data_IF_286931840222
#
_entry.id   IF_286931840222
#
_cell.length_a   1.000
_cell.length_b   1.000
_cell.length_c   1.000
_cell.angle_alpha   90.00
_cell.angle_beta   90.00
_cell.angle_gamma   90.00
#
_symmetry.space_group_name_H-M   'P 1'
#
loop_
_entity.id
_entity.type
_entity.pdbx_description
1 polymer ?
#
# COMPACT_ATOMS: atom_id res chain seq x y z
N UNK A 1 -31.12 -46.65 43.56
CA UNK A 1 -30.53 -46.79 41.93
C UNK A 1 -30.38 -45.24 41.47
N UNK A 2 -31.45 -44.37 42.13
CA UNK A 2 -31.16 -42.87 41.49
C UNK A 2 -30.61 -42.21 41.94
N UNK A 3 -29.62 -42.34 43.22
CA UNK A 3 -27.92 -41.56 43.15
C UNK A 3 -27.11 -41.67 42.23
N UNK A 4 -27.06 -42.73 41.40
CA UNK A 4 -26.05 -43.38 40.52
C UNK A 4 -26.34 -43.18 39.42
N UNK A 5 -27.47 -42.68 38.62
CA UNK A 5 -28.00 -42.24 37.46
C UNK A 5 -27.56 -40.73 37.18
N UNK A 6 -27.78 -40.40 38.85
CA UNK A 6 -27.63 -38.31 38.80
C UNK A 6 -26.07 -38.13 38.77
N UNK A 7 -24.91 -39.19 39.24
CA UNK A 7 -23.71 -39.19 38.95
C UNK A 7 -23.22 -39.45 37.78
N UNK A 8 -24.17 -39.97 36.98
CA UNK A 8 -23.32 -40.09 35.71
C UNK A 8 -23.91 -39.03 34.56
N UNK A 9 -25.01 -38.49 34.55
CA UNK A 9 -25.58 -37.88 34.12
C UNK A 9 -24.82 -36.14 34.41
N UNK A 10 -24.13 -36.32 35.53
CA UNK A 10 -23.40 -34.98 36.24
C UNK A 10 -22.10 -34.74 35.62
N UNK A 11 -21.21 -36.19 35.73
CA UNK A 11 -20.04 -36.30 34.88
C UNK A 11 -20.22 -36.30 33.28
N UNK A 12 -21.07 -36.53 32.63
CA UNK A 12 -21.31 -36.43 31.29
C UNK A 12 -21.46 -35.01 30.95
N UNK A 13 -22.84 -33.85 31.80
CA UNK A 13 -22.55 -32.40 31.54
C UNK A 13 -21.36 -32.08 31.63
N UNK A 14 -20.57 -32.28 32.44
CA UNK A 14 -19.41 -30.99 33.50
C UNK A 14 -19.03 -31.72 31.87
N UNK A 15 -18.30 -32.88 31.52
CA UNK A 15 -17.37 -33.43 30.13
C UNK A 15 -17.89 -32.88 28.86
N UNK A 16 -19.03 -32.70 29.10
CA UNK A 16 -19.14 -31.87 27.22
C UNK A 16 -19.08 -30.16 27.82
N UNK A 17 -19.54 -29.82 28.87
CA UNK A 17 -19.14 -28.58 29.42
C UNK A 17 -17.18 -28.50 29.10
N UNK A 18 -16.51 -28.95 29.28
CA UNK A 18 -15.09 -29.01 29.72
C UNK A 18 -14.51 -29.43 27.89
N UNK A 19 -15.39 -30.33 27.26
CA UNK A 19 -15.16 -30.67 25.62
C UNK A 19 -15.90 -29.07 24.71
N UNK A 20 -16.89 -28.52 24.95
CA UNK A 20 -16.81 -27.16 24.44
C UNK A 20 -15.96 -25.97 24.91
N UNK A 21 -15.59 -25.90 26.10
CA UNK A 21 -14.71 -24.99 26.62
C UNK A 21 -13.68 -25.32 25.75
N UNK A 22 -12.74 -26.23 25.84
CA UNK A 22 -11.61 -26.65 25.14
C UNK A 22 -11.81 -26.32 23.72
N UNK A 23 -13.02 -26.64 22.81
CA UNK A 23 -12.44 -26.46 21.50
C UNK A 23 -13.16 -24.85 21.33
N UNK A 24 -13.54 -24.39 22.45
CA UNK A 24 -13.41 -23.04 22.11
C UNK A 24 -12.28 -22.33 21.97
N UNK A 25 -11.61 -22.44 23.09
CA UNK A 25 -10.27 -22.18 23.46
C UNK A 25 -9.30 -22.77 22.35
N UNK A 26 -9.35 -23.68 21.89
CA UNK A 26 -8.69 -24.28 20.51
C UNK A 26 -8.87 -23.54 19.53
N UNK A 27 -10.06 -22.96 18.83
CA UNK A 27 -10.53 -22.24 18.13
C UNK A 27 -9.78 -20.96 18.23
N UNK A 28 -9.91 -20.59 18.98
CA UNK A 28 -9.51 -19.44 19.09
C UNK A 28 -8.06 -18.93 19.52
N UNK A 29 -7.29 -20.07 19.80
CA UNK A 29 -5.56 -20.09 19.31
C UNK A 29 -5.08 -20.67 18.01
N UNK A 30 -6.25 -20.99 16.81
CA UNK A 30 -6.03 -21.08 16.21
C UNK A 30 -6.54 -20.35 14.93
N UNK A 31 -6.84 -18.95 15.37
CA UNK A 31 -7.30 -18.12 14.71
C UNK A 31 -6.13 -16.95 15.07
N UNK A 32 -5.38 -17.30 16.24
CA UNK A 32 -4.40 -16.36 16.98
C UNK A 32 -3.28 -17.25 16.05
N UNK A 33 -3.22 -18.18 16.02
CA UNK A 33 -2.14 -18.68 15.06
C UNK A 33 -2.30 -18.60 13.63
N UNK A 34 -3.26 -18.45 12.81
CA UNK A 34 -3.21 -18.67 11.55
C UNK A 34 -2.91 -17.09 11.22
N UNK A 35 -3.50 -16.08 12.05
CA UNK A 35 -3.44 -14.61 11.82
C UNK A 35 -1.65 -14.13 12.24
N UNK A 36 -1.21 -14.75 12.72
CA UNK A 36 0.55 -14.37 12.72
C UNK A 36 1.04 -15.18 11.77
N UNK A 37 0.54 -16.90 11.55
CA UNK A 37 1.44 -17.35 10.25
C UNK A 37 0.98 -16.64 9.04
N UNK A 38 0.17 -16.04 8.61
CA UNK A 38 -0.63 -15.82 7.55
C UNK A 38 0.09 -14.22 7.14
N UNK A 39 -0.28 -13.47 8.60
CA UNK A 39 -0.42 -11.76 8.57
C UNK A 39 0.59 -11.15 9.46
N UNK A 40 1.86 -12.08 9.61
CA UNK A 40 2.98 -11.93 9.59
C UNK A 40 3.84 -11.04 8.60
N UNK A 41 3.55 -11.80 7.48
CA UNK A 41 4.46 -11.55 6.07
C UNK A 41 3.59 -10.27 5.27
N UNK A 42 2.79 -10.17 6.14
CA UNK A 42 1.34 -8.49 5.39
C UNK A 42 1.72 -7.34 6.15
N UNK A 43 2.28 -7.26 7.67
CA UNK A 43 2.64 -6.67 8.41
C UNK A 43 3.54 -5.76 8.21
N UNK A 44 3.36 -4.31 7.29
CA UNK A 44 4.38 -3.67 7.34
C UNK A 44 4.44 -2.33 8.42
N UNK A 45 5.44 -2.22 8.91
CA UNK A 45 5.66 -1.70 10.09
C UNK A 45 4.71 -0.02 10.10
N UNK A 46 5.14 0.35 8.53
CA UNK A 46 4.58 1.37 8.40
C UNK A 46 2.93 1.48 8.88
N UNK A 47 2.31 0.67 9.26
CA UNK A 47 0.91 0.03 9.67
C UNK A 47 0.60 0.80 10.77
N UNK A 48 1.87 0.86 11.70
CA UNK A 48 1.71 1.45 12.54
C UNK A 48 2.06 2.73 13.41
N UNK A 49 3.15 3.54 11.96
CA UNK A 49 3.83 4.69 12.24
C UNK A 49 3.60 5.39 11.45
N UNK A 50 2.78 5.07 10.35
CA UNK A 50 2.01 6.04 9.27
C UNK A 50 1.02 6.93 9.32
N UNK A 51 0.13 7.38 8.82
CA UNK A 51 -0.94 8.39 8.68
C UNK A 51 -2.08 7.74 8.13
N UNK A 52 -3.31 7.79 8.98
CA UNK A 52 -4.28 7.35 8.43
C UNK A 52 -4.85 7.56 6.87
N UNK A 53 -4.99 9.11 6.79
CA UNK A 53 -5.24 9.71 5.43
C UNK A 53 -4.29 9.92 4.70
N UNK A 54 -4.42 9.03 3.02
CA UNK A 54 -3.99 9.55 1.95
C UNK A 54 -4.11 10.63 1.51
N UNK A 55 -2.73 11.14 1.62
CA UNK A 55 -2.68 12.70 0.65
C UNK A 55 -2.42 12.57 -0.56
N UNK A 56 -3.45 13.20 -1.35
CA UNK A 56 -3.36 13.25 -2.88
C UNK A 56 -2.97 14.95 -3.05
N UNK A 57 -1.81 14.24 -4.63
CA UNK A 57 -0.99 15.29 -4.97
C UNK A 57 -1.31 15.62 -6.41
N UNK A 58 -1.54 16.92 -6.95
CA UNK A 58 -1.63 17.21 -8.36
C UNK A 58 -0.58 18.35 -8.60
N UNK A 59 0.51 17.41 -10.07
CA UNK A 59 1.54 17.79 -9.88
C UNK A 59 1.99 18.24 -11.55
N UNK A 60 2.85 19.12 -11.55
CA UNK A 60 3.53 19.33 -13.35
C UNK A 60 4.72 19.31 -12.97
N UNK A 61 5.53 19.09 -13.87
CA UNK A 61 7.13 18.80 -14.56
C UNK A 61 7.32 19.96 -14.72
N UNK A 62 8.75 21.08 -13.81
CA UNK A 62 9.57 22.24 -14.02
C UNK A 62 9.52 21.78 -15.33
N UNK A 63 9.91 23.02 -16.21
CA UNK A 63 10.12 23.55 -17.97
C UNK A 63 11.64 23.33 -17.53
N UNK A 64 11.90 22.42 -19.00
CA UNK A 64 13.33 22.03 -18.89
C UNK A 64 13.91 20.96 -18.53
N UNK A 65 13.44 20.26 -17.93
CA UNK A 65 13.56 19.32 -17.01
C UNK A 65 14.93 17.99 -17.91
N UNK A 66 14.76 17.26 -16.67
CA UNK A 66 16.55 16.61 -17.41
C UNK A 66 15.41 15.25 -18.09
N UNK A 67 15.52 14.99 -18.81
CA UNK A 67 14.88 13.83 -19.94
C UNK A 67 16.10 12.74 -19.81
N UNK A 68 16.34 11.13 -19.63
CA UNK A 68 17.07 10.37 -20.06
C UNK A 68 18.17 10.25 -19.11
N UNK A 69 17.52 9.87 -17.90
CA UNK A 69 18.46 9.50 -16.60
C UNK A 69 19.05 8.20 -16.60
N UNK A 70 20.65 8.02 -16.50
CA UNK A 70 21.07 6.53 -16.62
C UNK A 70 20.84 6.04 -15.04
N UNK A 71 19.45 5.01 -15.69
CA UNK A 71 18.77 4.17 -14.09
C UNK A 71 19.78 3.12 -13.95
N UNK A 72 19.78 2.59 -12.50
CA UNK A 72 20.45 1.44 -12.21
C UNK A 72 19.38 0.00 -12.62
N UNK A 73 19.99 -0.98 -13.32
CA UNK A 73 19.07 -2.17 -13.50
C UNK A 73 18.61 -2.94 -12.79
N UNK A 74 17.11 -3.06 -13.04
CA UNK A 74 16.07 -3.09 -12.42
C UNK A 74 15.53 -4.60 -13.25
N UNK A 75 16.01 -4.80 -14.02
CA UNK A 75 15.33 -5.91 -15.17
C UNK A 75 15.03 -7.44 -14.64
N UNK A 76 16.11 -7.49 -13.17
CA UNK A 76 16.34 -8.91 -12.13
C UNK A 76 14.95 -8.80 -11.39
N UNK A 77 13.82 -7.66 -11.18
CA UNK A 77 13.34 -7.93 -10.09
C UNK A 77 11.86 -7.94 -10.94
N UNK A 78 11.03 -8.55 -10.01
CA UNK A 78 9.94 -8.91 -10.73
C UNK A 78 8.83 -8.16 -10.55
N UNK A 79 7.89 -7.55 -11.53
CA UNK A 79 7.21 -6.88 -11.42
C UNK A 79 7.47 -5.02 -11.39
N UNK A 80 9.18 -5.12 -11.73
CA UNK A 80 9.51 -3.78 -11.83
C UNK A 80 9.65 -3.01 -13.08
N UNK A 81 9.44 -2.02 -13.48
CA UNK A 81 9.14 -1.75 -14.70
C UNK A 81 9.99 -0.02 -14.77
N UNK A 82 10.68 -0.25 -15.32
CA UNK A 82 11.97 1.11 -15.57
C UNK A 82 11.29 2.42 -16.40
N UNK A 83 11.27 3.91 -16.31
CA UNK A 83 11.30 5.02 -16.75
C UNK A 83 12.31 5.35 -17.10
N UNK A 84 13.35 5.28 -17.65
CA UNK A 84 14.40 6.05 -18.12
C UNK A 84 14.73 7.47 -18.08
N UNK A 85 13.35 7.75 -19.34
CA UNK A 85 13.20 8.84 -19.62
C UNK A 85 13.12 10.20 -18.39
N UNK A 86 12.43 9.76 -17.31
CA UNK A 86 12.07 10.52 -16.14
C UNK A 86 13.34 9.88 -14.87
N UNK A 87 13.84 8.99 -15.05
CA UNK A 87 14.44 8.37 -13.96
C UNK A 87 13.68 7.86 -12.72
N UNK A 88 12.74 6.97 -13.15
CA UNK A 88 11.95 6.71 -12.31
C UNK A 88 11.63 4.57 -12.39
N UNK A 89 11.27 4.21 -11.09
CA UNK A 89 11.24 2.47 -11.48
C UNK A 89 9.77 2.45 -11.00
N UNK A 90 8.88 1.93 -11.42
CA UNK A 90 7.61 1.77 -11.00
C UNK A 90 7.27 0.33 -11.04
N UNK A 91 6.96 0.00 -9.46
CA UNK A 91 6.57 -1.53 -9.27
C UNK A 91 4.86 -1.80 -9.04
N UNK A 92 4.51 -2.87 -9.74
CA UNK A 92 2.92 -3.13 -9.31
C UNK A 92 2.99 -4.16 -8.29
N UNK A 93 1.94 -3.32 -7.59
CA UNK A 93 1.96 -3.68 -5.68
C UNK A 93 0.41 -3.78 -5.55
N UNK A 94 -0.15 -4.13 -4.26
CA UNK A 94 -1.15 -3.97 -3.88
C UNK A 94 -1.36 -3.11 -2.65
N UNK A 95 -2.39 -2.00 -2.53
CA UNK A 95 -2.82 -1.80 -1.49
C UNK A 95 -3.88 -2.33 -0.39
N UNK A 96 -4.02 -1.78 0.99
CA UNK A 96 -4.15 -2.50 2.11
C UNK A 96 -5.71 -3.15 1.66
N UNK A 97 -6.21 -2.96 0.46
CA UNK A 97 -7.30 -3.22 0.38
C UNK A 97 -7.49 -4.45 -0.32
N UNK A 98 -6.27 -4.52 -1.02
CA UNK A 98 -6.16 -5.47 -2.33
C UNK A 98 -6.45 -5.02 -3.32
N UNK A 99 -6.09 -3.47 -3.63
CA UNK A 99 -6.71 -3.33 -5.20
C UNK A 99 -4.54 -3.10 -5.95
N UNK A 100 -5.01 -3.34 -7.01
CA UNK A 100 -3.68 -3.23 -7.71
C UNK A 100 -3.39 -1.83 -7.91
N UNK A 101 -2.30 -1.67 -7.39
CA UNK A 101 -1.49 -0.17 -7.52
C UNK A 101 -0.22 -0.37 -8.24
N UNK A 102 0.09 0.82 -8.64
CA UNK A 102 1.60 1.24 -9.09
C UNK A 102 2.47 2.44 -8.26
N UNK A 103 3.07 1.48 -7.67
CA UNK A 103 4.00 1.90 -6.61
C UNK A 103 5.33 2.74 -6.82
N UNK A 104 5.22 3.63 -6.91
CA UNK A 104 6.88 4.61 -6.81
C UNK A 104 8.07 3.46 -6.29
N UNK A 105 8.97 2.74 -6.98
CA UNK A 105 9.52 1.80 -5.98
C UNK A 105 11.06 2.57 -5.88
N UNK A 106 11.25 3.63 -6.83
CA UNK A 106 12.66 4.10 -7.03
C UNK A 106 12.70 5.46 -7.63
N UNK A 107 12.91 6.51 -7.38
CA UNK A 107 13.17 7.82 -7.66
C UNK A 107 15.15 8.79 -7.83
N UNK A 108 15.68 8.61 -9.02
CA UNK A 108 16.78 8.76 -9.07
C UNK A 108 17.38 10.50 -8.85
N UNK A 109 18.23 10.64 -8.47
CA UNK A 109 18.71 11.75 -8.02
C UNK A 109 18.50 13.16 -8.60
N UNK A 110 18.53 12.76 -10.32
CA UNK A 110 18.74 13.80 -11.29
C UNK A 110 16.97 13.75 -12.08
N UNK A 111 16.23 13.29 -11.42
CA UNK A 111 14.93 12.92 -11.60
C UNK A 111 13.90 14.20 -11.58
N UNK A 112 13.26 14.68 -12.48
CA UNK A 112 12.27 15.96 -12.77
C UNK A 112 11.64 15.54 -11.69
N UNK A 113 11.07 14.58 -11.22
CA UNK A 113 10.11 14.48 -10.20
C UNK A 113 10.39 14.57 -8.82
N UNK A 114 11.37 15.00 -8.43
CA UNK A 114 12.36 15.27 -7.21
C UNK A 114 11.90 17.11 -6.72
N UNK A 115 11.43 17.63 -7.73
CA UNK A 115 11.19 19.07 -7.85
C UNK A 115 9.60 19.27 -8.87
N UNK A 116 8.76 19.33 -8.46
CA UNK A 116 7.38 19.44 -9.25
C UNK A 116 6.51 20.53 -9.03
N UNK A 117 6.07 21.67 -9.52
CA UNK A 117 5.15 22.50 -9.70
C UNK A 117 3.73 21.75 -8.90
N UNK A 118 3.53 22.59 -7.43
CA UNK A 118 2.27 21.31 -7.14
C UNK A 118 0.98 22.69 -7.61
N UNK A 119 0.10 22.58 -8.23
CA UNK A 119 -1.17 23.02 -8.64
C UNK A 119 -2.26 22.93 -7.69
N UNK A 120 -1.62 22.21 -6.19
CA UNK A 120 -2.56 22.62 -5.10
C UNK A 120 -2.15 24.36 -4.38
N UNK A 121 -3.24 24.65 -3.71
CA UNK A 121 -3.35 26.01 -3.14
C UNK A 121 -2.35 26.03 -2.11
N UNK A 122 -1.23 26.90 -2.43
CA UNK A 122 -0.20 26.79 -0.90
C UNK A 122 0.58 26.43 -0.94
N UNK A 123 1.00 25.24 -2.04
CA UNK A 123 2.25 24.74 -1.94
C UNK A 123 2.82 24.96 -3.24
N UNK A 124 4.37 25.34 -3.60
CA UNK A 124 4.86 25.86 -4.75
C UNK A 124 5.99 24.71 -5.38
N UNK A 125 6.28 24.06 -4.50
CA UNK A 125 7.00 22.30 -4.94
C UNK A 125 6.51 21.10 -4.26
N UNK A 126 6.55 20.18 -4.78
CA UNK A 126 6.46 18.33 -4.26
C UNK A 126 7.37 17.88 -4.76
N UNK A 127 7.64 16.53 -4.22
CA UNK A 127 8.64 15.60 -4.46
C UNK A 127 7.58 14.31 -4.76
N UNK A 128 8.35 13.53 -5.33
CA UNK A 128 7.79 12.33 -5.71
C UNK A 128 8.80 11.19 -4.80
N UNK A 129 8.06 10.71 -3.82
CA UNK A 129 8.93 9.42 -2.84
C UNK A 129 8.53 7.75 -3.11
N UNK A 130 9.97 7.55 -3.13
CA UNK A 130 9.55 5.55 -3.11
C UNK A 130 8.84 5.51 -2.07
N UNK A 131 7.58 4.74 -2.15
CA UNK A 131 6.46 4.26 -1.18
C UNK A 131 5.34 5.24 -1.93
N UNK A 132 5.00 6.12 -2.48
CA UNK A 132 3.95 6.84 -3.04
C UNK A 132 3.31 6.08 -4.36
N UNK A 133 1.89 6.27 -4.20
CA UNK A 133 1.51 5.04 -5.37
C UNK A 133 1.10 6.70 -6.66
N UNK A 134 1.57 6.33 -8.10
CA UNK A 134 0.79 6.59 -8.89
C UNK A 134 -0.90 6.40 -9.66
N UNK A 135 -1.39 7.42 -9.80
CA UNK A 135 -2.81 7.21 -9.69
C UNK A 135 -3.30 7.35 -11.73
N UNK A 136 -2.73 8.87 -11.84
CA UNK A 136 -2.70 9.09 -13.28
C UNK A 136 -1.57 9.85 -13.92
N UNK A 137 -1.35 9.94 -15.16
CA UNK A 137 -0.61 10.59 -15.56
C UNK A 137 -1.36 11.35 -17.13
N UNK A 138 -1.57 12.83 -17.61
CA UNK A 138 -2.02 12.89 -18.46
C UNK A 138 -1.33 14.12 -19.18
N UNK A 139 -1.18 13.94 -20.26
CA UNK A 139 -0.28 14.17 -21.52
C UNK A 139 -0.93 15.33 -21.98
N UNK A 140 -0.17 16.08 -23.26
CA UNK A 140 -0.98 16.93 -24.28
C UNK A 140 -0.87 16.00 -25.19
N UNK A 141 -2.16 16.26 -25.78
CA UNK A 141 -2.83 15.50 -26.97
C UNK A 141 -2.47 14.22 -26.75
N UNK A 142 -2.66 13.41 -26.02
CA UNK A 142 -2.51 12.35 -25.72
C UNK A 142 -3.46 11.37 -24.84
N UNK A 143 -3.60 10.40 -24.95
CA UNK A 143 -4.99 9.50 -24.23
C UNK A 143 -4.06 9.83 -22.42
N UNK A 144 -4.81 9.52 -21.26
CA UNK A 144 -4.31 9.73 -19.72
C UNK A 144 -3.54 8.03 -19.65
N UNK A 145 -2.95 7.96 -18.93
CA UNK A 145 -2.54 7.21 -18.41
C UNK A 145 -3.25 6.38 -16.98
N UNK A 146 -3.38 5.40 -17.12
CA UNK A 146 -4.28 5.13 -15.38
C UNK A 146 -3.54 4.08 -14.61
N UNK A 147 -3.20 4.16 -13.77
CA UNK A 147 -2.77 3.04 -12.93
C UNK A 147 -3.24 1.46 -12.97
N UNK A 148 -4.83 1.59 -13.29
CA UNK A 148 -5.75 0.64 -13.26
C UNK A 148 -5.61 -0.50 -14.58
N UNK A 149 -4.75 -0.02 -15.26
CA UNK A 149 -4.24 -0.49 -16.52
C UNK A 149 -3.07 -1.64 -16.12
N UNK A 150 -2.47 -1.07 -15.03
CA UNK A 150 -1.32 -2.29 -14.97
C UNK A 150 0.10 -1.00 -15.04
N UNK A 151 1.07 -1.66 -13.92
CA UNK A 151 2.20 -0.84 -13.83
C UNK A 151 3.19 -0.97 -15.00
N UNK A 152 3.04 -1.63 -15.68
CA UNK A 152 3.87 -2.03 -16.94
C UNK A 152 3.42 -0.91 -18.01
N UNK A 153 2.23 -0.95 -18.50
CA UNK A 153 1.55 -0.27 -19.38
C UNK A 153 1.61 1.29 -19.13
N UNK A 154 1.73 1.10 -17.70
CA UNK A 154 1.57 3.08 -16.97
C UNK A 154 3.21 3.15 -17.53
N UNK A 155 4.17 2.34 -17.14
CA UNK A 155 6.01 2.69 -17.14
C UNK A 155 5.90 3.02 -18.99
N UNK A 156 5.53 2.73 -19.65
CA UNK A 156 5.51 2.14 -21.09
C UNK A 156 5.38 3.22 -21.70
N UNK A 157 3.89 3.94 -21.23
CA UNK A 157 3.22 4.81 -21.89
C UNK A 157 4.28 6.46 -20.67
N UNK A 158 4.59 6.11 -20.01
CA UNK A 158 4.91 7.21 -19.45
C UNK A 158 6.16 7.56 -19.82
N UNK A 159 7.58 6.35 -20.47
CA UNK A 159 8.76 6.10 -21.43
C UNK A 159 8.31 6.61 -22.62
N UNK A 160 7.06 7.08 -22.88
CA UNK A 160 7.09 7.09 -24.54
C UNK A 160 7.59 8.46 -24.73
N UNK A 161 8.63 8.89 -25.71
CA UNK A 161 8.96 10.21 -25.72
C UNK A 161 8.18 10.88 -26.68
N UNK A 162 7.11 10.53 -27.56
CA UNK A 162 6.43 11.53 -28.12
C UNK A 162 5.37 12.26 -27.01
N UNK A 163 4.94 11.32 -26.08
CA UNK A 163 3.99 12.11 -24.84
C UNK A 163 4.46 12.93 -23.65
N UNK A 164 4.20 14.09 -23.77
CA UNK A 164 4.77 15.42 -23.14
C UNK A 164 3.68 15.09 -22.06
N UNK A 165 4.39 15.19 -20.41
CA UNK A 165 3.56 14.89 -19.46
C UNK A 165 2.76 16.48 -19.35
N UNK A 166 1.22 16.82 -18.98
CA UNK A 166 1.04 17.62 -18.65
C UNK A 166 0.71 17.73 -17.35
N UNK A 167 0.35 16.62 -16.53
CA UNK A 167 -0.34 16.31 -15.42
C UNK A 167 0.02 15.64 -14.81
N UNK A 168 0.22 15.16 -13.37
CA UNK A 168 0.43 14.40 -12.29
C UNK A 168 -0.44 13.97 -11.20
N UNK A 169 -1.00 12.92 -10.94
CA UNK A 169 -1.89 12.30 -10.04
C UNK A 169 -1.34 11.53 -9.39
N UNK A 170 -0.88 11.42 -7.81
CA UNK A 170 0.06 10.87 -7.05
C UNK A 170 -0.42 11.15 -5.39
N UNK A 171 -0.50 10.08 -5.02
CA UNK A 171 -0.54 10.03 -3.36
C UNK A 171 0.23 9.11 -2.14
N UNK A 172 0.12 9.47 -1.37
CA UNK A 172 0.52 8.89 -0.32
C UNK A 172 -0.12 7.19 0.09
N UNK A 173 0.53 6.27 0.05
CA UNK A 173 -0.55 4.75 0.13
C UNK A 173 -1.25 5.16 1.13
N UNK A 174 -1.29 5.87 2.28
CA UNK A 174 -1.66 5.73 4.07
C UNK A 174 -2.70 4.88 4.04
N UNK A 175 -3.02 4.65 5.51
CA UNK A 175 -3.41 3.23 5.69
C UNK A 175 -2.96 3.05 7.06
N UNK A 176 -2.26 4.24 7.76
CA UNK A 176 -1.73 3.70 8.98
C UNK A 176 -2.68 3.48 10.12
N UNK A 177 -2.35 3.04 11.03
CA UNK A 177 -3.64 3.02 12.00
C UNK A 177 -3.23 3.19 13.58
N UNK A 178 -2.25 4.17 13.19
CA UNK A 178 -1.45 5.03 14.42
C UNK A 178 -2.63 5.90 15.41
N UNK A 179 -3.04 6.81 14.67
CA UNK A 179 -4.37 7.74 15.35
C UNK A 179 -5.11 7.10 15.72
N UNK A 180 -5.69 5.51 15.16
CA UNK A 180 -6.75 4.65 15.94
C UNK A 180 -6.24 4.32 17.32
N UNK A 181 -5.01 3.96 17.27
CA UNK A 181 -3.97 3.25 18.30
C UNK A 181 -4.04 4.80 19.62
N UNK A 182 -3.40 5.77 19.19
CA UNK A 182 -3.59 6.93 20.32
C UNK A 182 -4.83 7.28 20.90
N UNK A 183 -5.78 6.96 19.80
CA UNK A 183 -7.50 7.67 20.23
C UNK A 183 -7.68 6.66 21.06
N UNK A 184 -7.88 5.46 20.64
CA UNK A 184 -8.38 3.91 21.52
C UNK A 184 -7.17 4.32 22.98
N UNK A 185 -5.92 4.64 23.21
CA UNK A 185 -5.47 5.00 24.68
C UNK A 185 -5.62 5.50 25.26
N UNK A 186 -6.06 6.64 24.86
CA UNK A 186 -6.75 8.09 25.61
C UNK A 186 -7.95 7.91 25.92
N UNK A 187 -9.02 7.17 24.86
CA UNK A 187 -9.91 6.66 25.59
C UNK A 187 -10.36 5.92 26.68
N UNK A 188 -9.41 4.82 26.75
CA UNK A 188 -9.51 3.96 28.08
C UNK A 188 -9.06 4.34 29.45
N UNK A 189 -7.87 6.00 29.27
CA UNK A 189 -7.25 6.58 30.13
C UNK A 189 -7.81 7.32 30.48
#
# INVERSE_FOLDING_TARGET
>A
MVKRKVRLSEILLNGLVFLSTSLSVLALGLIFYYVFKEGTALLNWDLFTGDYHSRNYIAALQPGSVENVDMPDFSKIENVYTVERFGIALKKDFDLAGNEVVLVYYVHKDSPFNQMISKEVGSEVVDLDPGMIFQRVSYVDHPTSLSRFGAERFAAELNDPQREVFELFFSDLGGGIRGSIITTLYLIV
#
